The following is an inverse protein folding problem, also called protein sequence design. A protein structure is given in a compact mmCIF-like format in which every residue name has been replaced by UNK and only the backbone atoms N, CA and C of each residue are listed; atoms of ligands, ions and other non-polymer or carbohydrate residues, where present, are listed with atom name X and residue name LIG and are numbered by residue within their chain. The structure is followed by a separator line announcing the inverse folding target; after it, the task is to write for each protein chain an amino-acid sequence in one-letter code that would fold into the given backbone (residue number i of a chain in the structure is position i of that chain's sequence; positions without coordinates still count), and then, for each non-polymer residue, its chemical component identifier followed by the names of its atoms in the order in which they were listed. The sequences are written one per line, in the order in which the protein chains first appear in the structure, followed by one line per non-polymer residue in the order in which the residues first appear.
data_IF_199468549962
#
_entry.id   IF_199468549962
#
_cell.length_a   1.000
_cell.length_b   1.000
_cell.length_c   1.000
_cell.angle_alpha   90.00
_cell.angle_beta   90.00
_cell.angle_gamma   90.00
#
_symmetry.space_group_name_H-M   'P 1'
#
loop_
_entity.id
_entity.type
_entity.pdbx_description
1 polymer ?
#
# COMPACT_ATOMS: atom_id res chain seq x y z
N UNK A 1 4.52 4.51 -16.07
CA UNK A 1 4.49 6.04 -15.54
C UNK A 1 3.93 6.15 -13.91
N UNK A 2 3.70 4.72 -13.42
CA UNK A 2 3.83 6.02 -11.51
C UNK A 2 5.72 5.63 -11.09
N UNK A 3 6.54 5.43 -11.71
CA UNK A 3 7.82 5.64 -11.24
C UNK A 3 7.98 7.04 -12.17
N UNK A 4 7.57 7.50 -13.37
CA UNK A 4 7.89 8.76 -13.61
C UNK A 4 7.30 10.15 -12.97
N UNK A 5 5.93 9.45 -12.17
CA UNK A 5 5.29 10.23 -11.18
C UNK A 5 5.79 10.30 -10.04
N UNK A 6 6.99 9.26 -9.27
CA UNK A 6 7.44 9.56 -8.24
C UNK A 6 8.56 10.20 -8.44
N UNK A 7 10.14 9.98 -9.40
CA UNK A 7 10.48 10.78 -9.91
C UNK A 7 10.24 12.20 -9.74
N UNK A 8 9.04 12.74 -10.34
CA UNK A 8 8.74 14.08 -10.42
C UNK A 8 8.33 14.64 -8.74
N UNK A 9 7.55 13.86 -8.15
CA UNK A 9 7.28 14.32 -7.10
C UNK A 9 8.20 14.24 -5.81
N UNK A 10 10.03 13.52 -6.36
CA UNK A 10 10.97 13.44 -5.56
C UNK A 10 12.50 14.37 -5.95
N UNK A 11 11.52 14.81 -7.08
CA UNK A 11 12.80 16.18 -7.82
C UNK A 11 13.32 16.81 -6.59
N UNK A 12 14.52 17.14 -6.58
CA UNK A 12 15.13 17.76 -5.95
C UNK A 12 14.35 19.43 -6.43
N UNK A 13 14.79 20.54 -5.03
CA UNK A 13 14.22 21.58 -5.61
C UNK A 13 15.22 22.44 -6.12
N UNK A 14 14.83 24.07 -6.96
CA UNK A 14 15.85 24.28 -7.29
C UNK A 14 17.29 25.33 -6.63
N UNK A 15 16.26 25.21 -5.43
CA UNK A 15 17.07 26.24 -4.30
C UNK A 15 17.57 25.35 -3.58
N UNK A 16 18.57 23.96 -4.02
CA UNK A 16 19.50 23.34 -3.32
C UNK A 16 18.80 22.76 -1.69
N UNK A 17 17.73 22.85 -1.83
CA UNK A 17 16.84 22.38 -0.52
C UNK A 17 16.87 20.55 -0.58
N UNK A 18 16.60 19.67 0.20
CA UNK A 18 16.44 18.15 0.34
C UNK A 18 15.09 18.29 -0.09
N UNK A 19 14.68 17.27 -0.93
CA UNK A 19 13.64 16.76 -1.37
C UNK A 19 12.42 16.57 -0.47
N UNK A 20 11.33 17.13 -0.52
CA UNK A 20 10.46 17.22 0.54
C UNK A 20 9.64 15.42 0.48
N UNK A 21 9.84 15.05 -0.25
CA UNK A 21 9.56 13.30 -0.17
C UNK A 21 10.79 12.37 -0.48
N UNK A 22 10.96 11.67 -0.10
CA UNK A 22 11.93 10.72 -0.09
C UNK A 22 11.66 9.11 -0.32
N UNK A 23 11.47 8.61 -1.39
CA UNK A 23 10.89 7.21 -1.66
C UNK A 23 11.92 6.42 -1.05
N UNK A 24 11.97 4.87 -0.17
CA UNK A 24 13.01 4.08 -0.19
C UNK A 24 11.98 2.70 -0.34
N UNK A 25 12.88 1.81 -0.51
CA UNK A 25 12.47 0.53 -0.79
C UNK A 25 12.87 -0.29 0.34
N UNK A 26 11.89 -1.01 1.47
CA UNK A 26 12.37 -1.75 2.12
C UNK A 26 11.24 -2.29 3.04
N UNK A 27 11.42 -3.85 3.75
CA UNK A 27 10.48 -3.88 4.87
C UNK A 27 10.42 -3.36 5.70
N UNK A 28 9.87 -2.64 6.52
CA UNK A 28 9.76 -2.39 7.69
C UNK A 28 9.16 -3.58 8.60
N UNK A 29 9.61 -3.57 9.24
CA UNK A 29 9.45 -4.81 10.57
C UNK A 29 9.45 -4.21 12.35
N UNK A 30 9.44 -3.09 12.19
CA UNK A 30 9.57 -2.17 13.76
C UNK A 30 9.64 -1.06 14.04
N UNK A 31 9.21 -1.02 15.36
CA UNK A 31 9.55 0.78 15.21
C UNK A 31 10.70 0.96 16.36
N UNK A 32 11.26 2.13 16.10
CA UNK A 32 12.06 2.54 17.18
C UNK A 32 11.29 3.33 18.21
N UNK A 33 11.77 2.99 19.45
CA UNK A 33 10.99 3.75 20.33
C UNK A 33 11.71 4.46 21.47
N UNK A 34 11.38 5.44 21.86
CA UNK A 34 12.42 5.66 22.91
C UNK A 34 11.73 6.21 24.31
N UNK A 35 12.38 6.11 25.66
CA UNK A 35 11.41 6.54 26.74
C UNK A 35 10.84 7.28 26.30
N UNK A 36 9.71 8.07 27.07
CA UNK A 36 8.71 9.18 27.50
C UNK A 36 9.95 10.09 28.12
N UNK A 37 10.08 11.38 27.69
CA UNK A 37 10.57 12.29 28.84
C UNK A 37 9.66 12.89 29.59
N UNK A 38 8.38 13.00 29.36
CA UNK A 38 7.18 13.26 29.91
C UNK A 38 6.79 12.25 31.03
N UNK A 39 7.22 11.53 31.28
CA UNK A 39 6.75 10.67 32.74
C UNK A 39 5.92 9.63 32.29
N UNK A 40 5.29 9.83 31.07
CA UNK A 40 4.16 9.10 30.43
C UNK A 40 4.61 7.51 30.17
N UNK A 41 3.71 6.47 30.90
CA UNK A 41 3.95 4.80 30.98
C UNK A 41 4.60 4.27 29.00
N UNK A 42 3.67 4.77 28.18
CA UNK A 42 4.39 4.85 27.26
C UNK A 42 5.38 5.01 26.66
N UNK A 43 6.62 4.40 25.41
CA UNK A 43 7.39 4.88 24.68
C UNK A 43 7.19 6.17 23.82
N UNK A 44 8.12 6.60 22.94
CA UNK A 44 7.50 7.43 22.47
C UNK A 44 8.27 6.98 20.79
N UNK A 45 7.16 7.17 19.78
CA UNK A 45 8.17 6.43 18.58
C UNK A 45 9.19 7.31 18.02
N UNK A 46 10.10 7.38 17.43
CA UNK A 46 11.12 7.69 17.47
C UNK A 46 11.36 7.54 15.50
N UNK A 47 11.20 6.51 15.09
CA UNK A 47 11.46 6.09 13.79
C UNK A 47 10.79 4.60 13.38
N UNK A 48 11.40 4.24 12.49
CA UNK A 48 10.97 2.70 11.81
C UNK A 48 12.60 1.92 11.97
N UNK A 49 12.48 0.79 11.78
CA UNK A 49 13.73 -0.24 11.69
C UNK A 49 13.17 -1.19 10.37
N UNK A 50 13.72 -1.77 9.22
CA UNK A 50 14.08 -2.10 8.24
C UNK A 50 14.10 -3.37 8.57
N UNK A 51 13.92 -4.66 7.51
CA UNK A 51 14.24 -6.18 8.03
C UNK A 51 15.65 -6.52 7.93
N UNK A 52 16.28 -5.67 6.92
CA UNK A 52 17.89 -5.49 6.96
C UNK A 52 18.73 -5.39 8.79
N UNK A 53 18.04 -4.23 9.68
CA UNK A 53 18.19 -3.76 10.76
C UNK A 53 18.35 -1.97 10.26
N UNK A 54 17.98 -1.44 9.79
CA UNK A 54 18.56 -0.20 9.37
C UNK A 54 16.77 0.73 9.33
N UNK A 55 17.52 1.44 10.40
CA UNK A 55 16.72 2.90 11.61
C UNK A 55 16.71 3.92 10.74
N UNK A 56 15.32 4.26 10.22
CA UNK A 56 15.30 5.75 9.75
C UNK A 56 14.37 6.35 11.20
N UNK A 57 15.00 7.75 11.48
CA UNK A 57 14.31 8.21 12.60
C UNK A 57 13.59 9.51 11.64
N UNK A 58 12.11 9.35 12.65
CA UNK A 58 11.09 10.39 12.11
C UNK A 58 10.88 11.23 13.39
N UNK A 59 9.68 12.15 12.89
CA UNK A 59 9.06 13.15 14.38
C UNK A 59 7.47 12.16 14.36
N UNK A 60 7.71 11.78 13.55
CA UNK A 60 6.17 10.65 13.01
C UNK A 60 6.13 9.68 12.06
N UNK A 61 5.37 8.58 12.50
CA UNK A 61 4.72 7.56 11.49
C UNK A 61 3.88 7.16 11.23
N UNK A 62 3.46 7.10 9.94
CA UNK A 62 2.11 6.67 9.68
C UNK A 62 2.39 5.42 8.97
N UNK A 63 1.10 4.46 9.60
CA UNK A 63 1.23 2.74 9.08
C UNK A 63 0.00 2.37 8.40
N UNK A 64 0.63 2.55 6.84
CA UNK A 64 -0.58 1.99 5.84
C UNK A 64 0.23 0.63 5.26
N UNK A 65 -0.27 -0.17 5.96
CA UNK A 65 0.77 -1.77 5.49
C UNK A 65 -0.58 -2.11 4.81
N UNK A 66 -1.79 -2.06 4.89
CA UNK A 66 -2.55 -2.68 3.76
C UNK A 66 -3.20 -4.17 4.12
N UNK A 67 -2.58 -5.39 3.05
CA UNK A 67 -2.59 -6.67 3.34
C UNK A 67 -1.32 -7.41 4.23
N UNK A 68 -0.49 -6.59 4.28
CA UNK A 68 1.25 -7.28 4.68
C UNK A 68 1.36 -7.56 5.83
N UNK A 69 0.58 -7.27 6.81
CA UNK A 69 0.95 -7.35 8.57
C UNK A 69 0.45 -8.28 8.97
N UNK A 70 1.34 -9.30 9.15
CA UNK A 70 1.56 -10.90 9.67
C UNK A 70 0.31 -11.72 8.15
N UNK A 71 0.64 -10.89 7.05
CA UNK A 71 -0.47 -11.22 6.05
C UNK A 71 -0.32 -12.64 5.57
N UNK A 72 -1.28 -13.29 5.38
CA UNK A 72 -1.17 -14.84 4.91
C UNK A 72 -2.28 -14.92 3.81
N UNK A 73 -1.63 -16.02 2.83
CA UNK A 73 -2.66 -16.22 1.39
C UNK A 73 -2.83 -17.51 1.85
N UNK A 74 -4.35 -17.99 1.27
CA UNK A 74 -4.74 -19.03 1.42
C UNK A 74 -5.46 -19.08 -0.33
N UNK A 75 -4.62 -20.68 -0.25
CA UNK A 75 -5.51 -21.29 -1.34
C UNK A 75 -5.84 -22.56 -1.31
N UNK A 76 -7.17 -22.82 -1.43
CA UNK A 76 -7.82 -24.09 -0.81
C UNK A 76 -7.22 -24.58 0.39
N UNK A 77 -6.19 -25.40 0.56
CA UNK A 77 -5.85 -26.18 2.25
C UNK A 77 -4.53 -25.94 2.15
N UNK A 78 -3.82 -24.60 1.27
CA UNK A 78 -2.48 -24.31 1.34
C UNK A 78 -2.79 -23.14 1.65
N UNK A 79 -1.40 -22.28 2.71
CA UNK A 79 -1.56 -21.21 3.14
C UNK A 79 0.36 -21.26 3.15
N UNK A 80 0.16 -19.61 2.80
CA UNK A 80 1.88 -18.69 3.03
C UNK A 80 1.71 -17.90 3.83
N UNK A 81 2.80 -17.47 4.44
CA UNK A 81 3.07 -16.25 5.01
C UNK A 81 3.87 -15.02 3.62
N UNK A 82 2.12 -14.70 3.72
CA UNK A 82 2.69 -13.41 2.24
C UNK A 82 1.73 -11.91 2.35
N UNK A 83 1.83 -10.92 1.96
CA UNK A 83 1.15 -9.85 1.95
C UNK A 83 0.63 -9.88 0.73
N UNK A 84 0.87 -9.50 -0.61
CA UNK A 84 0.36 -10.00 -1.88
C UNK A 84 1.39 -11.06 -2.94
N UNK A 85 0.94 -12.11 -3.63
CA UNK A 85 1.07 -12.77 -3.90
C UNK A 85 2.62 -12.34 -4.57
N UNK A 86 3.94 -13.47 -4.31
CA UNK A 86 4.84 -13.04 -4.27
C UNK A 86 5.75 -12.44 -3.73
N UNK A 87 5.31 -11.76 -2.52
CA UNK A 87 5.76 -10.78 -1.77
C UNK A 87 5.48 -11.20 -0.35
N UNK A 88 7.02 -10.77 0.26
CA UNK A 88 6.83 -11.65 2.04
C UNK A 88 5.49 -10.68 2.49
N UNK A 89 5.55 -11.15 3.49
CA UNK A 89 4.80 -10.75 4.80
C UNK A 89 5.53 -10.01 5.84
N UNK A 90 4.85 -8.19 6.68
CA UNK A 90 5.50 -8.09 7.25
C UNK A 90 5.64 -8.58 8.69
N UNK A 91 6.25 -8.91 9.16
CA UNK A 91 6.47 -9.99 10.37
C UNK A 91 7.25 -8.96 11.36
N UNK A 92 7.24 -9.05 12.69
CA UNK A 92 7.47 -8.11 13.68
C UNK A 92 6.54 -6.85 14.21
N UNK A 93 6.28 -6.14 13.06
CA UNK A 93 5.40 -5.44 13.67
C UNK A 93 4.39 -5.07 14.31
N UNK A 94 3.47 -6.44 14.02
CA UNK A 94 2.30 -6.61 14.94
C UNK A 94 2.83 -6.50 16.48
N UNK A 95 3.77 -7.94 16.43
CA UNK A 95 4.15 -7.57 18.14
C UNK A 95 4.29 -6.30 18.57
N UNK A 96 5.45 -5.67 18.19
CA UNK A 96 5.75 -4.22 18.62
C UNK A 96 4.37 -3.23 18.92
N UNK A 97 3.31 -3.06 18.02
CA UNK A 97 2.08 -2.71 18.04
C UNK A 97 1.20 -3.69 19.15
N UNK A 98 1.30 -4.26 19.60
CA UNK A 98 0.95 -5.51 20.74
C UNK A 98 1.69 -4.86 22.02
N UNK A 99 2.94 -4.94 22.23
CA UNK A 99 3.20 -4.95 23.12
C UNK A 99 3.49 -2.89 23.82
N UNK A 100 2.80 -2.30 22.78
CA UNK A 100 2.25 -0.85 22.80
C UNK A 100 1.11 -0.89 23.22
N UNK A 101 0.06 -2.33 23.65
CA UNK A 101 -1.20 -2.04 24.47
C UNK A 101 -2.10 -2.07 23.20
N UNK A 102 -2.18 -1.81 21.75
CA UNK A 102 -2.58 -1.92 20.69
C UNK A 102 -3.15 -2.87 19.50
N UNK A 103 -5.02 -3.17 20.40
CA UNK A 103 -4.99 -4.53 19.97
C UNK A 103 -5.24 -4.83 18.29
N UNK A 104 -5.03 -5.57 18.16
CA UNK A 104 -5.30 -6.43 16.87
C UNK A 104 -5.98 -7.82 16.44
N UNK A 105 -6.39 -7.40 15.25
CA UNK A 105 -7.18 -9.09 14.70
C UNK A 105 -7.04 -9.06 13.08
N UNK A 106 -7.70 -10.27 13.13
CA UNK A 106 -7.24 -10.77 11.79
C UNK A 106 -8.82 -10.43 10.56
N UNK A 107 -8.69 -10.33 9.35
CA UNK A 107 -9.62 -10.07 8.19
C UNK A 107 -8.67 -10.78 7.35
N UNK A 108 -9.92 -11.16 6.48
CA UNK A 108 -9.78 -12.18 5.44
C UNK A 108 -10.90 -11.64 4.15
N UNK A 109 -10.22 -11.54 3.20
CA UNK A 109 -10.85 -11.06 2.13
C UNK A 109 -10.34 -12.29 0.87
N UNK A 110 -11.29 -12.05 -0.05
CA UNK A 110 -10.53 -13.32 -1.24
C UNK A 110 -10.47 -12.19 -2.36
N UNK A 111 -9.61 -12.78 -3.63
CA UNK A 111 -9.53 -11.99 -4.66
C UNK A 111 -9.68 -13.10 -5.67
N UNK A 112 -10.89 -13.03 -6.83
CA UNK A 112 -11.02 -13.86 -7.96
C UNK A 112 -9.55 -14.34 -8.62
N UNK A 113 -9.63 -15.64 -9.47
CA UNK A 113 -8.34 -15.77 -10.39
C UNK A 113 -8.41 -14.85 -11.50
N UNK A 114 -7.32 -14.78 -12.16
CA UNK A 114 -7.34 -13.57 -13.19
C UNK A 114 -7.48 -14.72 -14.17
N UNK A 115 -7.95 -14.16 -15.46
CA UNK A 115 -8.24 -15.34 -16.40
C UNK A 115 -7.80 -14.54 -17.82
N UNK A 116 -6.81 -15.62 -18.71
CA UNK A 116 -6.63 -14.94 -20.40
C UNK A 116 -7.59 -14.72 -20.96
N UNK A 117 -7.91 -13.16 -21.08
CA UNK A 117 -8.68 -13.18 -22.36
C UNK A 117 -9.12 -13.69 -23.68
N UNK A 118 -8.12 -13.98 -24.11
CA UNK A 118 -7.97 -14.68 -25.45
C UNK A 118 -8.69 -15.99 -25.32
N UNK A 119 -9.16 -16.74 -24.32
CA UNK A 119 -9.49 -17.95 -23.90
C UNK A 119 -11.00 -17.95 -23.59
N UNK A 120 -11.75 -16.50 -23.44
CA UNK A 120 -13.01 -15.99 -23.04
C UNK A 120 -13.78 -15.68 -24.60
N UNK A 121 -14.56 -16.78 -24.39
CA UNK A 121 -15.98 -16.29 -25.38
C UNK A 121 -16.86 -15.17 -25.18
N UNK A 122 -16.50 -13.76 -26.13
CA UNK A 122 -17.20 -12.99 -25.43
C UNK A 122 -18.93 -13.13 -26.54
N UNK A 123 -18.77 -14.09 -26.98
CA UNK A 123 -19.67 -14.10 -28.22
C UNK A 123 -21.36 -14.30 -27.72
N UNK A 124 -20.94 -15.16 -25.97
CA UNK A 124 -22.19 -15.76 -25.65
C UNK A 124 -22.49 -14.85 -24.37
N UNK A 125 -21.73 -14.09 -24.18
CA UNK A 125 -21.89 -13.05 -23.09
C UNK A 125 -22.77 -11.82 -23.16
N UNK A 126 -23.32 -10.84 -22.58
CA UNK A 126 -24.16 -9.70 -22.47
C UNK A 126 -22.68 -8.23 -22.45
N UNK A 127 -22.88 -7.65 -23.24
CA UNK A 127 -21.87 -6.36 -23.47
C UNK A 127 -22.49 -5.72 -22.43
N UNK A 128 -21.51 -4.87 -21.23
CA UNK A 128 -22.15 -4.14 -20.64
C UNK A 128 -21.03 -2.72 -20.85
N UNK A 129 -21.47 -2.10 -21.80
CA UNK A 129 -20.22 -0.51 -21.72
C UNK A 129 -20.90 0.44 -21.00
N UNK A 130 -20.30 1.42 -20.78
CA UNK A 130 -19.82 2.59 -19.73
C UNK A 130 -21.49 3.40 -20.11
N UNK A 131 -21.77 3.84 -19.21
CA UNK A 131 -23.66 4.75 -19.13
C UNK A 131 -22.70 6.44 -18.85
N UNK A 132 -21.72 6.51 -18.49
CA UNK A 132 -21.24 7.56 -18.08
C UNK A 132 -20.31 9.06 -19.16
N UNK A 133 -21.19 9.87 -18.99
CA UNK A 133 -20.80 10.91 -20.08
C UNK A 133 -19.34 11.21 -19.87
N UNK A 134 -19.08 11.84 -21.15
CA UNK A 134 -17.43 11.85 -21.86
C UNK A 134 -16.72 13.23 -20.51
N UNK A 135 -17.91 14.19 -19.81
CA UNK A 135 -16.96 15.17 -19.23
C UNK A 135 -17.11 14.53 -17.56
N UNK A 136 -17.31 13.79 -17.16
CA UNK A 136 -17.82 13.08 -15.87
C UNK A 136 -16.51 12.79 -15.56
N UNK A 137 -15.82 13.70 -14.41
CA UNK A 137 -14.29 13.53 -13.74
C UNK A 137 -14.44 13.38 -12.02
N UNK A 138 -13.71 12.42 -11.74
CA UNK A 138 -13.62 12.80 -10.40
C UNK A 138 -13.26 14.07 -9.46
N UNK A 139 -12.20 14.40 -11.03
CA UNK A 139 -11.52 15.77 -9.69
C UNK A 139 -12.18 16.57 -10.24
N UNK A 140 -12.06 18.03 -9.23
CA UNK A 140 -12.58 19.25 -9.97
C UNK A 140 -11.17 19.92 -10.42
N UNK A 141 -9.94 19.82 -10.66
CA UNK A 141 -9.15 20.10 -11.37
C UNK A 141 -9.30 19.99 -12.66
N UNK A 142 -9.49 20.94 -13.81
CA UNK A 142 -9.80 20.84 -14.83
C UNK A 142 -8.08 20.10 -15.61
N UNK A 143 -7.40 20.60 -15.12
CA UNK A 143 -6.19 20.50 -15.29
C UNK A 143 -5.41 18.53 -15.10
N UNK A 144 -6.54 17.87 -14.16
CA UNK A 144 -6.76 16.68 -14.29
C UNK A 144 -7.63 15.80 -15.61
N UNK A 145 -8.06 16.17 -15.86
CA UNK A 145 -8.90 16.01 -16.77
C UNK A 145 -8.59 15.23 -18.09
N UNK A 146 -8.32 13.98 -18.02
CA UNK A 146 -7.28 13.28 -18.87
C UNK A 146 -8.07 12.10 -19.66
N UNK A 147 -8.88 12.39 -20.65
CA UNK A 147 -9.74 11.39 -21.62
C UNK A 147 -9.70 9.88 -22.15
N UNK A 148 -9.51 9.40 -21.55
CA UNK A 148 -9.36 7.93 -21.70
C UNK A 148 -10.73 7.19 -22.59
N UNK A 149 -10.05 5.97 -23.30
CA UNK A 149 -11.08 5.32 -23.84
C UNK A 149 -11.81 4.19 -23.16
N UNK A 150 -13.38 4.30 -23.03
CA UNK A 150 -13.81 3.68 -22.12
C UNK A 150 -13.70 2.34 -22.42
N UNK A 151 -14.08 0.96 -21.79
CA UNK A 151 -14.12 -0.51 -22.21
C UNK A 151 -15.36 -1.06 -21.16
N UNK A 152 -15.71 -2.04 -22.35
CA UNK A 152 -16.99 -2.33 -21.75
C UNK A 152 -16.46 -3.81 -20.68
N UNK A 153 -17.90 -3.83 -19.74
CA UNK A 153 -17.43 -5.50 -19.19
C UNK A 153 -18.17 -6.07 -19.90
N UNK A 154 -18.62 -7.14 -18.74
CA UNK A 154 -19.24 -8.47 -19.94
C UNK A 154 -19.94 -9.16 -18.50
N UNK A 155 -21.09 -9.70 -18.87
CA UNK A 155 -21.91 -10.70 -18.06
C UNK A 155 -22.05 -11.86 -18.58
#
# INVERSE_FOLDING_TARGET
EMQRELDEICAPKGDGSPPSLVVREGLVTDLLLEPSASGDAQPRVVGVVTHFGAAFRAKAVVLATGTFLEGTIWVGSKSLPAGRAGEMAASGLSETLRNLGIRTDRLKTGTPARVDSRTVDYGVMEEQPSDVPDNHWFSFDEREWKPRETISCHM
#
